data_IF_824356234045
#
_entry.id   IF_824356234045
#
_cell.length_a   1.000
_cell.length_b   1.000
_cell.length_c   1.000
_cell.angle_alpha   90.00
_cell.angle_beta   90.00
_cell.angle_gamma   90.00
#
_symmetry.space_group_name_H-M   'P 1'
#
loop_
_entity.id
_entity.type
_entity.pdbx_description
1 polymer ?
#
# COMPACT_ATOMS: atom_id res chain seq x y z
N UNK A 1 -41.94 -35.21 -5.96
CA UNK A 1 -40.29 -34.56 -6.36
C UNK A 1 -39.60 -33.59 -4.68
N UNK A 2 -38.57 -34.16 -4.40
CA UNK A 2 -38.17 -33.85 -2.78
C UNK A 2 -37.36 -32.64 -3.66
N UNK A 3 -37.78 -31.34 -2.75
CA UNK A 3 -36.90 -29.63 -2.98
C UNK A 3 -35.54 -29.83 -2.66
N UNK A 4 -34.28 -29.60 -3.39
CA UNK A 4 -33.34 -29.77 -3.24
C UNK A 4 -33.46 -29.23 -1.78
N UNK A 5 -32.88 -29.17 -1.14
CA UNK A 5 -31.91 -28.30 0.48
C UNK A 5 -31.14 -27.67 -0.06
N UNK A 6 -32.04 -25.86 -0.16
CA UNK A 6 -30.57 -25.08 -0.49
C UNK A 6 -29.07 -24.62 0.19
N UNK A 7 -28.19 -25.37 -0.59
CA UNK A 7 -26.71 -25.08 -0.23
C UNK A 7 -26.30 -24.04 0.77
N UNK A 8 -26.18 -24.15 1.44
CA UNK A 8 -25.41 -23.13 2.46
C UNK A 8 -24.23 -23.11 3.15
N UNK A 9 -23.21 -22.29 2.37
CA UNK A 9 -21.66 -22.15 2.37
C UNK A 9 -21.63 -21.89 3.96
N UNK A 10 -20.93 -22.67 4.53
CA UNK A 10 -20.56 -22.10 5.98
C UNK A 10 -19.12 -20.94 5.02
N UNK A 11 -19.25 -19.78 6.21
CA UNK A 11 -18.50 -18.66 5.45
C UNK A 11 -17.74 -18.43 6.94
N UNK A 12 -17.63 -19.53 8.27
CA UNK A 12 -16.61 -19.21 9.16
C UNK A 12 -15.54 -19.71 9.14
N UNK A 13 -14.66 -19.07 8.78
CA UNK A 13 -12.54 -19.01 9.06
C UNK A 13 -12.74 -19.27 7.65
N UNK A 14 -13.39 -18.53 6.44
CA UNK A 14 -13.27 -18.87 5.27
C UNK A 14 -11.84 -18.35 4.42
N UNK A 15 -11.29 -16.87 4.93
CA UNK A 15 -10.37 -16.62 4.98
C UNK A 15 -8.92 -17.87 5.11
N UNK A 16 -9.52 -18.55 6.57
CA UNK A 16 -7.65 -19.36 6.91
C UNK A 16 -7.93 -20.57 5.87
N UNK A 17 -8.86 -20.75 5.03
CA UNK A 17 -8.92 -22.13 4.30
C UNK A 17 -8.07 -22.38 3.20
N UNK A 18 -7.23 -20.91 2.15
CA UNK A 18 -6.52 -21.38 1.57
C UNK A 18 -5.49 -19.88 1.43
N UNK A 19 -3.88 -20.54 1.14
CA UNK A 19 -3.11 -19.27 1.39
C UNK A 19 -3.58 -17.86 0.44
N UNK A 20 -3.86 -18.10 -0.66
CA UNK A 20 -4.52 -17.01 -1.54
C UNK A 20 -5.37 -16.13 -1.06
N UNK A 21 -6.12 -16.73 0.16
CA UNK A 21 -6.88 -15.73 1.26
C UNK A 21 -6.43 -15.39 2.34
N UNK A 22 -5.38 -16.15 2.97
CA UNK A 22 -4.47 -15.49 3.78
C UNK A 22 -3.96 -13.97 3.51
N UNK A 23 -3.04 -14.08 2.13
CA UNK A 23 -2.39 -13.28 1.57
C UNK A 23 -3.57 -12.28 1.09
N UNK A 24 -4.50 -11.78 0.78
CA UNK A 24 -5.53 -10.94 0.10
C UNK A 24 -5.83 -10.25 1.89
N UNK A 25 -6.09 -11.14 2.55
CA UNK A 25 -6.72 -10.64 3.44
C UNK A 25 -5.15 -9.48 4.85
N UNK A 26 -3.98 -10.48 4.03
CA UNK A 26 -3.23 -9.36 5.26
C UNK A 26 -3.04 -8.09 4.13
N UNK A 27 -2.88 -8.14 2.78
CA UNK A 27 -3.19 -7.10 1.56
C UNK A 27 -4.20 -5.87 2.47
N UNK A 28 -5.44 -6.43 2.25
CA UNK A 28 -6.56 -5.65 2.60
C UNK A 28 -6.02 -4.90 4.20
N UNK A 29 -5.59 -5.70 5.16
CA UNK A 29 -5.23 -5.30 6.34
C UNK A 29 -4.01 -4.24 6.44
N UNK A 30 -3.08 -4.04 5.19
CA UNK A 30 -2.24 -2.88 5.24
C UNK A 30 -2.74 -1.59 4.65
N UNK A 31 -3.90 -1.60 3.87
CA UNK A 31 -4.53 -0.47 3.70
C UNK A 31 -4.52 0.38 4.70
N UNK A 32 -4.98 0.03 6.13
CA UNK A 32 -5.37 0.71 7.56
C UNK A 32 -4.24 1.36 7.70
N UNK A 33 -3.01 0.76 7.55
CA UNK A 33 -1.84 1.90 8.04
C UNK A 33 -1.32 3.34 6.13
N UNK A 34 -1.88 2.65 5.29
CA UNK A 34 -2.21 3.97 4.06
C UNK A 34 -2.79 5.05 4.92
N UNK A 35 -4.28 4.46 5.28
CA UNK A 35 -5.10 5.24 6.04
C UNK A 35 -4.61 6.30 6.57
N UNK A 36 -4.07 5.78 7.82
CA UNK A 36 -3.17 5.88 9.11
C UNK A 36 -2.16 7.31 8.33
N UNK A 37 -1.41 6.73 7.65
CA UNK A 37 -0.13 7.70 7.18
C UNK A 37 -1.00 8.81 6.62
N UNK A 38 -2.12 8.99 5.75
CA UNK A 38 -3.06 9.90 4.96
C UNK A 38 -3.55 10.84 6.18
N UNK A 39 -4.05 10.09 7.37
CA UNK A 39 -4.50 10.82 8.57
C UNK A 39 -3.13 11.53 8.98
N UNK A 40 -2.11 11.24 9.36
CA UNK A 40 -0.85 11.88 9.73
C UNK A 40 -0.72 12.67 9.12
N UNK A 41 -0.88 13.02 7.70
CA UNK A 41 -0.48 14.28 6.59
C UNK A 41 -1.03 15.13 6.70
N UNK A 42 -2.54 14.64 6.90
CA UNK A 42 -3.46 15.97 7.09
C UNK A 42 -3.63 16.84 8.09
N UNK A 43 -3.07 15.72 9.26
CA UNK A 43 -2.67 16.29 10.51
C UNK A 43 -1.85 17.54 10.92
N UNK A 44 -1.00 17.40 9.70
CA UNK A 44 0.01 18.09 9.75
C UNK A 44 -0.43 19.11 8.69
N UNK A 45 -0.92 19.09 7.31
CA UNK A 45 -1.73 20.34 7.01
C UNK A 45 -2.15 21.42 7.33
N UNK A 46 -2.96 20.44 8.61
CA UNK A 46 -4.54 21.26 9.63
C UNK A 46 -3.46 22.09 10.59
N UNK A 47 -1.93 21.70 11.08
CA UNK A 47 -1.23 22.24 12.30
C UNK A 47 -0.75 23.68 11.25
N UNK A 48 0.05 23.21 10.01
CA UNK A 48 0.79 24.41 9.27
C UNK A 48 -0.32 25.50 8.66
N UNK A 49 -2.02 25.29 8.87
CA UNK A 49 -2.62 26.01 8.51
C UNK A 49 -3.17 27.03 9.97
N UNK A 50 -3.16 26.06 11.13
CA UNK A 50 -2.90 26.92 12.35
C UNK A 50 -1.77 28.14 12.72
N UNK A 51 -0.79 27.82 11.96
CA UNK A 51 0.17 28.60 12.00
C UNK A 51 1.39 28.37 12.98
N UNK A 52 2.68 28.43 13.34
CA UNK A 52 4.13 27.98 13.54
C UNK A 52 3.61 27.23 14.72
N UNK A 53 3.72 27.45 15.55
CA UNK A 53 3.28 27.14 17.01
C UNK A 53 2.64 25.64 16.99
N UNK A 54 1.56 25.23 16.38
CA UNK A 54 0.89 24.03 15.98
C UNK A 54 1.70 23.55 14.66
N UNK A 55 2.52 24.37 13.97
CA UNK A 55 3.93 23.53 13.23
C UNK A 55 4.43 22.51 14.04
N UNK A 56 5.16 23.78 14.84
CA UNK A 56 6.53 23.09 15.45
C UNK A 56 6.40 21.82 16.57
N UNK A 57 4.92 21.83 17.30
CA UNK A 57 4.09 21.20 17.67
C UNK A 57 4.15 19.45 17.23
N UNK A 58 3.27 19.58 16.14
CA UNK A 58 3.66 18.38 15.20
C UNK A 58 4.56 17.90 14.61
N UNK A 59 5.89 18.75 14.25
CA UNK A 59 6.83 18.10 14.30
C UNK A 59 8.02 17.69 15.55
N UNK A 60 7.48 17.93 16.56
CA UNK A 60 7.69 17.82 17.81
C UNK A 60 7.89 16.11 17.66
N UNK A 61 5.79 16.04 18.07
CA UNK A 61 5.21 14.42 17.96
C UNK A 61 6.08 13.55 16.96
N UNK A 62 6.41 13.73 15.60
CA UNK A 62 6.76 13.41 14.33
C UNK A 62 8.24 12.99 14.88
N UNK A 63 8.95 13.52 15.60
CA UNK A 63 10.28 13.47 16.23
C UNK A 63 10.56 12.53 17.49
N UNK A 64 9.49 12.46 18.28
CA UNK A 64 9.75 10.83 19.28
C UNK A 64 9.58 9.76 19.18
N UNK A 65 10.65 9.06 19.57
CA UNK A 65 10.73 7.58 19.32
C UNK A 65 9.68 6.44 18.99
N UNK A 66 8.70 6.85 19.80
CA UNK A 66 7.27 6.48 19.09
C UNK A 66 6.92 6.36 17.78
N UNK A 67 6.61 7.63 17.29
CA UNK A 67 6.28 8.23 16.71
C UNK A 67 7.08 7.32 15.24
N UNK A 68 8.60 7.86 15.42
CA UNK A 68 9.99 6.99 14.41
C UNK A 68 9.54 5.66 14.44
N UNK A 69 8.73 4.53 15.68
CA UNK A 69 8.91 3.07 15.49
C UNK A 69 7.22 3.01 14.62
N UNK A 70 6.36 3.70 14.50
CA UNK A 70 5.13 3.77 14.22
C UNK A 70 5.07 4.32 12.57
N UNK A 71 6.21 5.00 12.44
CA UNK A 71 6.55 5.10 11.18
C UNK A 71 7.56 4.36 10.12
N UNK A 72 7.97 3.43 10.91
CA UNK A 72 9.04 2.47 10.47
C UNK A 72 7.87 1.14 10.29
N UNK A 73 7.02 0.81 11.17
CA UNK A 73 5.78 0.08 10.94
C UNK A 73 5.28 0.16 9.48
N UNK A 74 4.62 1.67 8.85
CA UNK A 74 3.82 1.88 8.80
C UNK A 74 4.01 1.75 7.24
N UNK A 75 5.68 2.27 7.07
CA UNK A 75 6.71 2.31 5.49
C UNK A 75 6.99 0.61 5.17
N UNK A 76 7.02 -0.06 5.87
CA UNK A 76 7.11 -1.64 6.14
C UNK A 76 5.08 -1.90 5.72
N UNK A 77 4.34 -1.88 6.13
CA UNK A 77 3.30 -2.12 5.44
C UNK A 77 2.92 -1.43 4.03
N UNK A 78 3.60 -0.56 3.84
CA UNK A 78 3.20 0.30 2.49
C UNK A 78 4.02 -0.34 1.28
N UNK A 79 5.21 -0.74 1.55
CA UNK A 79 6.14 -1.81 1.00
C UNK A 79 6.00 -3.05 0.23
N UNK A 80 5.26 -3.73 1.68
CA UNK A 80 3.80 -4.91 1.48
C UNK A 80 3.06 -4.82 0.48
N UNK A 81 2.40 -3.72 1.07
CA UNK A 81 0.95 -3.21 0.15
C UNK A 81 1.71 -2.82 -1.56
N UNK A 82 2.69 -2.24 -1.90
CA UNK A 82 2.97 -1.75 -3.23
C UNK A 82 3.14 -3.09 -3.81
N UNK A 83 3.97 -4.10 -3.33
CA UNK A 83 4.55 -4.84 -3.74
C UNK A 83 3.36 -6.24 -4.00
N UNK A 84 2.59 -6.65 -3.21
CA UNK A 84 1.30 -6.82 -3.24
C UNK A 84 0.63 -6.46 -4.73
N UNK A 85 0.50 -5.31 -4.87
CA UNK A 85 -0.54 -4.82 -5.54
C UNK A 85 0.19 -4.65 -7.02
N UNK A 86 1.28 -4.71 -6.81
CA UNK A 86 1.77 -4.97 -8.57
C UNK A 86 2.46 -6.68 -8.90
N UNK A 87 2.32 -7.84 -7.74
CA UNK A 87 2.15 -9.13 -8.18
C UNK A 87 0.72 -9.43 -8.59
N UNK A 88 -0.01 -8.59 -8.25
CA UNK A 88 -1.73 -9.47 -9.23
C UNK A 88 -2.17 -8.32 -9.75
N UNK A 89 -1.27 -7.53 -10.24
CA UNK A 89 -1.68 -6.85 -11.85
C UNK A 89 -1.74 -6.99 -13.05
N UNK A 90 -0.68 -8.19 -13.63
CA UNK A 90 -0.52 -9.14 -14.12
C UNK A 90 -1.93 -9.80 -14.26
N UNK A 91 -2.44 -10.54 -13.04
CA UNK A 91 -3.87 -10.90 -13.36
C UNK A 91 -5.22 -10.10 -13.83
N UNK A 92 -4.83 -8.57 -13.62
CA UNK A 92 -6.09 -7.55 -13.50
C UNK A 92 -5.96 -7.08 -14.98
N UNK A 93 -5.00 -7.19 -15.59
CA UNK A 93 -4.16 -6.50 -16.87
C UNK A 93 -4.93 -7.60 -18.19
N UNK A 94 -5.20 -6.75 -18.96
CA UNK A 94 -5.65 -7.63 -20.40
C UNK A 94 -4.31 -8.01 -20.87
N UNK A 95 -4.00 -9.07 -21.98
CA UNK A 95 -2.69 -9.31 -22.03
C UNK A 95 -2.23 -8.41 -23.04
N UNK A 96 -0.82 -8.09 -22.40
CA UNK A 96 -0.30 -6.82 -22.77
C UNK A 96 0.98 -7.88 -23.70
N UNK A 97 1.24 -7.24 -24.83
CA UNK A 97 2.10 -7.65 -26.37
C UNK A 97 2.68 -5.95 -26.46
N UNK A 98 3.99 -6.40 -26.69
CA UNK A 98 5.02 -5.54 -26.59
C UNK A 98 5.79 -6.30 -28.30
N UNK A 99 5.93 -5.38 -29.50
CA UNK A 99 7.05 -5.89 -30.54
C UNK A 99 6.12 -7.40 -30.86
N UNK A 100 4.94 -7.69 -30.97
CA UNK A 100 4.39 -8.95 -31.28
C UNK A 100 4.22 -10.25 -30.16
N UNK A 101 4.92 -9.75 -29.32
CA UNK A 101 5.30 -10.77 -28.26
C UNK A 101 4.52 -10.53 -27.00
N UNK A 102 3.59 -11.66 -26.21
CA UNK A 102 3.26 -11.54 -25.13
C UNK A 102 3.86 -11.19 -23.91
N UNK A 103 3.82 -10.61 -23.10
CA UNK A 103 4.80 -10.24 -22.08
C UNK A 103 4.40 -11.23 -20.90
N UNK A 104 5.46 -11.77 -19.64
CA UNK A 104 5.11 -13.03 -19.26
C UNK A 104 4.98 -11.81 -17.16
N UNK A 105 4.04 -12.73 -17.41
CA UNK A 105 3.19 -11.86 -15.49
C UNK A 105 4.74 -11.51 -14.76
N UNK A 106 6.14 -12.33 -14.84
CA UNK A 106 6.55 -11.55 -14.05
C UNK A 106 7.63 -10.61 -14.99
N UNK A 107 7.56 -10.19 -16.08
CA UNK A 107 8.14 -8.60 -16.41
C UNK A 107 6.81 -7.80 -16.23
N UNK A 108 6.06 -8.24 -16.26
CA UNK A 108 4.90 -7.09 -15.55
C UNK A 108 4.89 -6.43 -14.50
N UNK A 109 5.41 -7.80 -13.35
CA UNK A 109 5.55 -7.04 -11.95
C UNK A 109 6.66 -6.55 -11.93
N UNK A 110 8.00 -7.13 -12.70
CA UNK A 110 9.15 -6.34 -12.31
C UNK A 110 9.52 -5.09 -13.25
N UNK A 111 8.88 -5.02 -13.74
CA UNK A 111 8.39 -3.53 -14.34
C UNK A 111 7.68 -1.88 -14.03
N UNK A 112 6.52 -2.77 -13.50
CA UNK A 112 5.89 -2.19 -12.08
C UNK A 112 6.78 -1.34 -11.37
N UNK A 113 7.42 -2.54 -10.63
CA UNK A 113 8.02 -2.48 -9.21
C UNK A 113 9.37 -1.80 -9.53
N UNK A 114 10.00 -1.35 -10.89
CA UNK A 114 11.43 -0.68 -10.82
C UNK A 114 10.48 0.36 -11.45
N UNK A 115 9.51 0.90 -11.98
CA UNK A 115 8.91 1.87 -12.09
C UNK A 115 8.35 3.14 -10.67
N UNK A 116 8.25 2.05 -9.93
CA UNK A 116 7.50 2.38 -9.03
C UNK A 116 9.47 2.79 -8.11
N UNK A 117 9.93 2.04 -7.57
CA UNK A 117 11.44 2.76 -7.35
C UNK A 117 12.33 4.08 -8.03
N UNK A 118 12.21 4.28 -9.19
CA UNK A 118 12.31 5.30 -10.17
C UNK A 118 11.46 6.53 -9.58
N UNK A 119 10.45 6.02 -9.53
CA UNK A 119 9.76 7.47 -9.28
C UNK A 119 9.51 7.92 -7.60
N UNK A 120 9.92 6.63 -6.66
CA UNK A 120 10.08 7.10 -5.34
C UNK A 120 11.79 7.92 -5.46
N UNK A 121 13.05 7.53 -6.05
CA UNK A 121 13.83 8.07 -5.86
C UNK A 121 13.98 9.67 -6.71
N UNK A 122 12.98 9.57 -7.75
CA UNK A 122 12.90 11.11 -8.56
C UNK A 122 12.33 11.75 -7.65
N UNK A 123 11.55 11.54 -6.89
CA UNK A 123 10.61 12.41 -5.56
C UNK A 123 11.47 12.91 -4.32
N UNK A 124 12.09 11.63 -4.49
CA UNK A 124 13.19 12.03 -2.67
C UNK A 124 14.39 12.83 -3.56
N UNK A 125 14.75 12.97 -4.43
CA UNK A 125 15.65 13.50 -5.04
C UNK A 125 15.28 15.29 -5.57
N UNK A 126 14.19 15.16 -5.99
CA UNK A 126 13.28 16.49 -5.98
C UNK A 126 13.17 17.50 -4.38
N UNK A 127 12.52 16.70 -3.39
CA UNK A 127 12.50 17.06 -2.33
C UNK A 127 13.58 17.77 -1.51
N UNK A 128 14.74 16.96 -2.10
CA UNK A 128 16.51 17.46 -1.50
C UNK A 128 16.34 18.50 -1.91
N UNK A 129 16.47 18.59 -3.24
CA UNK A 129 16.96 19.74 -4.18
C UNK A 129 15.87 20.87 -3.83
N UNK A 130 14.89 21.00 -3.59
CA UNK A 130 13.74 21.98 -3.32
C UNK A 130 14.47 22.45 -1.43
N UNK A 131 15.18 21.54 -0.68
CA UNK A 131 15.08 22.14 0.46
C UNK A 131 16.25 22.31 0.72
N UNK A 132 17.35 22.51 -0.19
CA UNK A 132 18.55 23.27 -0.22
C UNK A 132 18.72 24.48 -0.56
#
# INVERSE_FOLDING_TARGET
MTARRPYKRPMQGWWRKNPYFVEYVIHEATACFVAAYALVLLAGLLCLVQGEAAWNLWLAVLRSPWSIVAHGVMLLAMCYHSYTWFKIMPKTLPPVVVGGKRLSAGAITAGGLLAAMIASVLVIVLAWGVLK
#
